data_IF_804263614247
#
_entry.id   IF_804263614247
#
_cell.length_a   1.000
_cell.length_b   1.000
_cell.length_c   1.000
_cell.angle_alpha   90.00
_cell.angle_beta   90.00
_cell.angle_gamma   90.00
#
_symmetry.space_group_name_H-M   'P 1'
#
loop_
_entity.id
_entity.type
_entity.pdbx_description
1 polymer ?
#
# COMPACT_ATOMS: atom_id res chain seq x y z
N UNK A 1 21.32 -0.02 0.77
CA UNK A 1 20.86 -0.92 2.43
C UNK A 1 21.14 -2.40 2.17
N UNK A 2 21.64 -3.33 3.11
CA UNK A 2 21.86 -4.88 2.69
C UNK A 2 20.92 -5.57 3.93
N UNK A 3 19.98 -6.15 3.08
CA UNK A 3 18.51 -7.09 3.80
C UNK A 3 19.44 -8.34 4.58
N UNK A 4 19.25 -8.19 5.93
CA UNK A 4 19.86 -8.97 6.82
C UNK A 4 20.34 -10.60 5.84
N UNK A 5 21.32 -11.18 6.40
CA UNK A 5 21.30 -12.61 5.96
C UNK A 5 20.25 -13.36 6.65
N UNK A 6 19.84 -13.50 7.38
CA UNK A 6 19.10 -14.47 7.99
C UNK A 6 17.69 -14.35 6.76
N UNK A 7 17.44 -13.35 6.45
CA UNK A 7 15.90 -12.86 5.53
C UNK A 7 16.46 -13.40 3.67
N UNK A 8 17.86 -12.86 3.17
CA UNK A 8 18.32 -13.28 2.15
C UNK A 8 18.86 -14.50 2.01
N UNK A 9 19.03 -15.64 2.69
CA UNK A 9 19.52 -16.89 2.26
C UNK A 9 18.43 -17.92 2.45
N UNK A 10 17.38 -16.96 2.93
CA UNK A 10 16.23 -17.99 3.13
C UNK A 10 15.56 -17.80 1.46
N UNK A 11 15.37 -19.08 1.27
CA UNK A 11 14.80 -18.88 -0.12
C UNK A 11 12.89 -19.23 0.06
N UNK A 12 12.24 -19.64 1.32
CA UNK A 12 11.06 -19.59 1.70
C UNK A 12 10.96 -18.44 1.61
N UNK A 13 11.32 -17.24 1.76
CA UNK A 13 10.73 -15.86 2.55
C UNK A 13 10.77 -15.15 1.19
N UNK A 14 10.50 -16.01 0.03
CA UNK A 14 10.75 -14.87 -1.65
C UNK A 14 9.80 -15.72 -2.06
N UNK A 15 9.13 -14.60 -3.10
CA UNK A 15 8.30 -15.36 -4.10
C UNK A 15 8.89 -15.81 -4.89
N UNK A 16 8.88 -16.77 -5.38
CA UNK A 16 9.96 -17.42 -6.55
C UNK A 16 9.56 -17.88 -7.96
N UNK A 17 8.07 -17.18 -8.63
CA UNK A 17 7.65 -17.04 -9.62
C UNK A 17 8.01 -16.94 -10.66
N UNK A 18 8.11 -17.13 -11.75
CA UNK A 18 8.86 -16.69 -12.77
C UNK A 18 7.97 -15.89 -13.43
N UNK A 19 8.08 -14.24 -13.18
CA UNK A 19 7.67 -13.62 -13.37
C UNK A 19 8.38 -12.41 -13.83
N UNK A 20 8.35 -11.83 -14.89
CA UNK A 20 9.57 -10.79 -15.06
C UNK A 20 9.32 -9.62 -14.66
N UNK A 21 7.86 -9.24 -14.33
CA UNK A 21 7.51 -8.25 -13.35
C UNK A 21 6.04 -8.12 -13.17
N UNK A 22 5.45 -7.09 -12.39
CA UNK A 22 4.15 -7.35 -12.08
C UNK A 22 2.78 -6.77 -12.87
N UNK A 23 1.46 -6.79 -12.89
CA UNK A 23 0.66 -6.47 -13.33
C UNK A 23 -0.67 -5.89 -12.35
N UNK A 24 -1.20 -4.89 -12.95
CA UNK A 24 -2.50 -4.40 -12.62
C UNK A 24 -3.43 -4.89 -12.82
N UNK A 25 -3.65 -5.72 -13.67
CA UNK A 25 -5.10 -6.77 -14.04
C UNK A 25 -4.75 -8.07 -13.76
N UNK A 26 -3.96 -8.67 -13.06
CA UNK A 26 -3.46 -9.65 -12.58
C UNK A 26 -3.45 -9.86 -11.09
N UNK A 27 -4.07 -9.94 -10.21
CA UNK A 27 -3.65 -9.79 -8.73
C UNK A 27 -3.13 -11.17 -8.03
N UNK A 28 -3.00 -12.04 -8.79
CA UNK A 28 -1.90 -13.39 -7.60
C UNK A 28 -0.65 -12.58 -8.41
N UNK A 29 0.02 -12.27 -9.99
CA UNK A 29 0.98 -11.81 -10.47
C UNK A 29 1.25 -10.45 -9.34
N UNK A 30 0.00 -9.54 -9.18
CA UNK A 30 0.34 -8.67 -8.62
C UNK A 30 1.30 -8.29 -7.26
N UNK A 31 0.96 -9.68 -6.86
CA UNK A 31 1.19 -9.93 -4.88
C UNK A 31 2.66 -10.65 -4.93
N UNK A 32 2.92 -11.51 -5.97
CA UNK A 32 3.78 -12.58 -6.27
C UNK A 32 5.16 -12.14 -7.58
N UNK A 33 5.33 -11.02 -8.25
CA UNK A 33 5.83 -10.70 -8.87
C UNK A 33 7.10 -9.44 -7.92
N UNK A 34 8.09 -9.57 -9.01
CA UNK A 34 8.69 -8.37 -8.23
C UNK A 34 8.44 -6.63 -9.33
N UNK A 35 9.03 -5.58 -8.75
CA UNK A 35 8.47 -4.65 -8.63
C UNK A 35 10.03 -3.73 -9.18
N UNK A 36 10.79 -4.30 -9.58
CA UNK A 36 11.97 -4.07 -9.95
C UNK A 36 13.07 -4.35 -8.60
N UNK A 37 12.50 -4.80 -7.36
CA UNK A 37 13.53 -5.21 -6.43
C UNK A 37 12.88 -6.54 -6.35
N UNK A 38 13.16 -8.02 -5.02
CA UNK A 38 13.20 -9.10 -5.03
C UNK A 38 11.74 -9.12 -3.82
N UNK A 39 10.51 -10.10 -4.21
CA UNK A 39 9.08 -9.76 -3.98
C UNK A 39 9.18 -10.78 -2.32
N UNK A 40 9.04 -10.27 -1.40
CA UNK A 40 8.71 -11.06 -0.07
C UNK A 40 7.75 -12.22 -0.35
N UNK A 41 7.58 -13.20 0.48
CA UNK A 41 6.48 -14.11 0.93
C UNK A 41 6.20 -13.67 1.85
N UNK A 42 5.21 -12.51 2.20
CA UNK A 42 4.34 -12.29 3.05
C UNK A 42 3.24 -13.31 3.74
N UNK A 43 2.89 -14.64 3.52
CA UNK A 43 2.22 -15.59 3.46
C UNK A 43 3.31 -16.15 4.52
N UNK A 44 4.86 -16.66 4.57
CA UNK A 44 5.38 -17.16 5.31
C UNK A 44 5.35 -16.55 7.04
N UNK A 45 4.88 -17.31 7.84
CA UNK A 45 5.10 -17.09 9.28
C UNK A 45 5.83 -16.75 10.12
N UNK A 46 7.47 -16.73 9.80
CA UNK A 46 8.36 -16.09 10.27
C UNK A 46 8.92 -15.04 9.82
N UNK A 47 8.63 -14.61 8.74
CA UNK A 47 8.65 -13.20 7.75
C UNK A 47 7.97 -12.59 8.59
N UNK A 48 6.85 -12.83 8.64
CA UNK A 48 5.85 -12.11 9.32
C UNK A 48 6.27 -11.97 11.15
N UNK A 49 6.59 -12.84 11.70
CA UNK A 49 7.07 -12.39 12.83
C UNK A 49 8.71 -11.27 13.06
N UNK A 50 9.01 -11.50 12.18
CA UNK A 50 10.44 -10.56 12.37
C UNK A 50 9.79 -9.46 11.66
N UNK A 51 8.98 -9.33 10.66
CA UNK A 51 8.47 -7.80 10.56
C UNK A 51 7.92 -7.13 11.92
N UNK A 52 6.67 -8.12 12.17
CA UNK A 52 5.88 -7.56 13.41
C UNK A 52 6.50 -7.32 14.87
N UNK A 53 7.89 -7.62 15.08
CA UNK A 53 9.21 -7.47 15.89
C UNK A 53 9.76 -5.99 15.37
N UNK A 54 10.36 -6.07 14.22
CA UNK A 54 10.61 -4.73 13.97
C UNK A 54 9.26 -3.53 13.91
N UNK A 55 8.19 -3.54 13.59
CA UNK A 55 7.21 -2.78 14.03
C UNK A 55 7.01 -2.45 15.45
N UNK A 56 7.01 -3.37 16.24
CA UNK A 56 6.76 -3.98 17.61
C UNK A 56 7.93 -2.53 18.47
N UNK A 57 9.46 -2.79 17.95
CA UNK A 57 10.74 -2.24 18.39
C UNK A 57 10.67 -0.76 17.75
N UNK A 58 10.38 -0.28 16.59
CA UNK A 58 9.74 0.95 16.09
C UNK A 58 8.72 2.05 17.36
N UNK A 59 7.69 1.35 17.90
CA UNK A 59 6.82 1.31 18.82
C UNK A 59 7.49 2.11 19.65
N UNK A 60 8.45 1.16 20.24
CA UNK A 60 8.84 1.00 22.00
C UNK A 60 10.09 2.33 21.50
N UNK A 61 10.47 2.87 20.22
CA UNK A 61 11.11 3.70 20.61
C UNK A 61 10.54 5.04 19.81
N UNK A 62 8.85 5.17 19.94
CA UNK A 62 8.04 6.30 19.54
C UNK A 62 7.84 6.32 18.38
N UNK A 63 7.23 5.79 17.44
CA UNK A 63 6.73 5.64 16.37
C UNK A 63 5.08 5.71 16.61
N UNK A 64 4.17 6.30 16.17
CA UNK A 64 2.71 6.43 16.29
C UNK A 64 2.36 5.94 14.87
N UNK A 65 2.91 5.68 14.17
CA UNK A 65 2.34 5.35 13.12
C UNK A 65 3.05 4.49 12.16
N UNK A 66 2.55 3.56 10.84
CA UNK A 66 3.45 3.21 9.84
C UNK A 66 2.76 3.72 8.25
N UNK A 67 3.71 3.77 7.02
CA UNK A 67 3.56 3.80 5.78
C UNK A 67 4.24 2.80 5.68
N UNK A 68 3.44 1.93 4.55
CA UNK A 68 3.76 0.81 3.71
C UNK A 68 3.99 1.41 2.66
N UNK A 69 4.99 1.32 1.93
CA UNK A 69 5.25 1.23 0.54
C UNK A 69 4.65 -0.04 -0.38
N UNK A 70 4.12 0.75 -1.24
CA UNK A 70 4.04 -0.50 -2.64
C UNK A 70 2.55 -1.06 -1.82
N UNK A 71 1.86 -1.02 -0.94
CA UNK A 71 0.94 -1.72 -0.46
C UNK A 71 0.46 -2.58 -0.90
N UNK A 72 -0.01 -2.36 -2.60
CA UNK A 72 -1.18 -3.31 -3.33
C UNK A 72 -0.43 -4.62 -4.27
N UNK A 73 1.26 -4.88 -3.84
CA UNK A 73 1.49 -5.97 -3.90
C UNK A 73 1.79 -6.67 -3.00
N UNK A 74 1.20 -6.65 -1.64
CA UNK A 74 1.09 -7.55 -0.55
C UNK A 74 -0.40 -8.17 -0.97
N UNK A 75 -0.58 -9.30 -0.24
CA UNK A 75 -1.73 -10.13 -0.11
C UNK A 75 -2.67 -9.68 0.79
N UNK A 76 -3.53 -10.15 0.43
CA UNK A 76 -4.64 -9.73 1.84
C UNK A 76 -5.46 -11.12 2.08
N UNK A 77 -5.96 -11.48 3.08
CA UNK A 77 -6.91 -12.51 3.93
C UNK A 77 -7.94 -12.57 2.89
N UNK A 78 -8.12 -12.08 1.98
CA UNK A 78 -9.36 -11.95 1.52
C UNK A 78 -9.35 -12.67 -0.34
N UNK A 79 -7.69 -12.47 -0.59
CA UNK A 79 -7.57 -13.16 -1.89
C UNK A 79 -7.84 -14.89 -1.91
N UNK A 80 -8.19 -15.38 -2.67
CA UNK A 80 -8.45 -16.57 -2.60
C UNK A 80 -8.09 -17.20 -3.40
N UNK A 81 -7.07 -18.71 -2.26
CA UNK A 81 -5.99 -19.50 -2.64
C UNK A 81 -5.09 -19.44 -2.52
N UNK A 82 -4.82 -17.96 -2.06
CA UNK A 82 -2.98 -16.98 -2.02
C UNK A 82 -3.09 -16.18 -1.03
N UNK A 83 -4.01 -16.20 -0.19
CA UNK A 83 -4.51 -14.70 0.80
C UNK A 83 -3.74 -15.22 1.91
N UNK A 84 -2.73 -14.34 2.83
CA UNK A 84 -2.05 -13.99 3.68
C UNK A 84 -2.62 -13.54 4.63
N UNK A 85 -2.53 -13.66 6.23
CA UNK A 85 -2.58 -13.02 7.34
C UNK A 85 -1.79 -11.89 7.63
N UNK A 86 -1.10 -11.54 7.09
CA UNK A 86 0.38 -10.53 7.48
C UNK A 86 -0.75 -9.02 7.73
N UNK A 87 -1.66 -8.52 6.99
CA UNK A 87 -2.15 -6.95 7.48
C UNK A 87 -2.92 -7.08 8.66
N UNK A 88 -3.61 -8.32 9.09
CA UNK A 88 -4.30 -8.60 10.18
C UNK A 88 -3.79 -8.70 11.27
N UNK A 89 -2.28 -9.62 11.01
CA UNK A 89 -1.63 -9.58 11.89
C UNK A 89 -0.29 -8.06 12.76
N UNK A 90 -0.24 -7.21 11.33
CA UNK A 90 0.25 -5.66 11.50
C UNK A 90 -0.67 -5.65 12.23
N UNK A 91 -2.08 -4.95 11.87
CA UNK A 91 -3.16 -4.35 12.70
C UNK A 91 -3.16 -5.00 14.24
N UNK A 92 -3.22 -6.17 14.72
CA UNK A 92 -3.79 -6.38 15.83
C UNK A 92 -2.62 -6.27 16.63
N UNK A 93 -0.81 -6.49 16.27
CA UNK A 93 0.53 -6.32 16.69
C UNK A 93 0.23 -4.66 17.26
N UNK A 94 0.53 -4.14 16.23
CA UNK A 94 0.85 -2.56 16.24
C UNK A 94 -0.87 -1.84 17.13
N UNK A 95 -1.57 -2.33 16.98
CA UNK A 95 -3.10 -1.56 17.92
C UNK A 95 -2.76 -2.19 19.70
N UNK A 96 -2.56 -3.41 19.61
CA UNK A 96 -2.21 -3.80 20.70
C UNK A 96 -0.97 -2.84 21.66
N UNK A 97 0.09 -2.32 21.17
CA UNK A 97 1.01 -1.52 21.81
C UNK A 97 0.62 -0.50 21.61
N UNK A 98 -0.67 0.35 20.63
CA UNK A 98 -0.94 1.47 20.53
C UNK A 98 -2.17 1.37 19.71
N UNK A 99 -3.42 1.50 20.84
CA UNK A 99 -4.82 1.84 19.95
C UNK A 99 -5.27 2.70 19.02
N UNK A 100 -4.66 3.85 18.94
CA UNK A 100 -4.32 5.22 17.92
C UNK A 100 -3.20 4.83 16.89
N UNK A 101 -2.76 4.19 16.86
CA UNK A 101 -1.52 3.72 16.03
C UNK A 101 -2.21 4.00 14.34
N UNK A 102 -1.49 4.95 13.93
CA UNK A 102 -1.79 5.17 12.22
C UNK A 102 -0.89 4.53 11.39
N UNK A 103 -1.94 3.26 10.47
CA UNK A 103 -1.78 2.66 9.95
C UNK A 103 -1.92 3.07 8.22
N UNK A 104 -1.60 3.64 7.10
CA UNK A 104 -1.70 3.10 5.98
C UNK A 104 -0.78 2.74 4.78
N UNK A 105 -1.71 1.88 3.84
CA UNK A 105 -0.91 1.55 2.80
C UNK A 105 -0.53 3.01 1.13
N UNK A 106 0.19 2.98 0.91
CA UNK A 106 0.59 3.25 -0.39
C UNK A 106 0.11 2.32 -1.34
N UNK A 107 -1.06 3.00 -1.94
CA UNK A 107 -1.65 2.16 -3.46
C UNK A 107 -2.00 3.17 -4.58
N UNK A 108 -0.87 2.83 -5.83
CA UNK A 108 -0.86 3.78 -7.07
C UNK A 108 -1.62 3.17 -8.17
N UNK A 109 -1.76 4.05 -8.70
CA UNK A 109 -2.85 3.43 -10.02
C UNK A 109 -3.37 2.27 -9.91
N UNK A 110 -4.79 2.55 -9.71
CA UNK A 110 -5.74 1.63 -9.40
C UNK A 110 -6.85 1.98 -10.09
N UNK A 111 -6.48 2.06 -11.24
CA UNK A 111 -7.32 2.39 -12.35
C UNK A 111 -8.10 1.27 -13.65
N UNK A 112 -7.03 0.19 -13.22
CA UNK A 112 -7.59 -0.85 -14.03
C UNK A 112 -8.24 -1.70 -13.31
N UNK A 113 -9.24 -2.58 -13.94
CA UNK A 113 -9.77 -3.62 -14.04
C UNK A 113 -9.78 -4.17 -12.41
N UNK A 114 -10.39 -4.00 -11.48
CA UNK A 114 -10.18 -5.07 -9.94
C UNK A 114 -9.74 -3.58 -8.75
N UNK A 115 -9.19 -2.55 -9.40
CA UNK A 115 -8.40 -1.84 -9.03
C UNK A 115 -9.16 -0.87 -7.87
N UNK A 116 -10.42 -0.99 -7.74
CA UNK A 116 -11.08 -0.49 -6.36
C UNK A 116 -11.70 -1.61 -5.59
N UNK A 117 -12.35 -2.62 -5.90
CA UNK A 117 -12.19 -3.70 -4.85
C UNK A 117 -11.40 -4.56 -4.44
N UNK A 118 -10.18 -4.25 -5.60
CA UNK A 118 -8.46 -4.44 -4.09
C UNK A 118 -8.16 -3.69 -3.23
N UNK A 119 -8.51 -2.79 -3.77
CA UNK A 119 -8.36 -1.24 -2.64
C UNK A 119 -9.25 -1.99 -1.14
N UNK A 120 -10.25 -1.96 -1.56
CA UNK A 120 -11.19 -2.46 -0.51
C UNK A 120 -10.81 -3.56 0.62
N UNK A 121 -9.95 -4.20 0.10
CA UNK A 121 -9.59 -5.32 0.91
C UNK A 121 -8.58 -4.93 1.89
N UNK A 122 -7.91 -3.98 1.18
CA UNK A 122 -7.22 -3.69 2.94
C UNK A 122 -7.66 -2.39 3.15
N UNK A 123 -8.63 -1.83 3.00
CA UNK A 123 -9.36 -1.02 4.38
C UNK A 123 -10.36 -1.59 5.55
N UNK A 124 -10.07 -2.91 5.58
CA UNK A 124 -10.65 -3.62 6.83
C UNK A 124 -9.27 -3.81 8.19
N UNK A 125 -7.77 -3.13 7.42
CA UNK A 125 -6.69 -3.26 8.36
C UNK A 125 -5.78 -1.89 7.93
N UNK A 126 -5.90 -1.42 7.13
CA UNK A 126 -5.44 -0.07 6.76
C UNK A 126 -5.35 0.86 6.20
N UNK A 127 -5.56 2.22 6.41
CA UNK A 127 -5.80 3.44 5.53
C UNK A 127 -5.44 2.97 4.09
N UNK A 128 -5.46 3.65 3.14
CA UNK A 128 -5.29 3.35 1.66
C UNK A 128 -5.26 4.59 0.91
N UNK A 129 -3.90 5.21 0.27
CA UNK A 129 -3.94 6.48 -0.04
C UNK A 129 -5.07 6.75 -1.58
N UNK A 130 -6.02 8.10 -1.67
CA UNK A 130 -6.61 8.18 -2.65
C UNK A 130 -6.25 8.99 -3.65
N UNK A 131 -5.85 8.27 -4.67
CA UNK A 131 -5.27 8.54 -5.91
C UNK A 131 -6.48 9.86 -6.85
N UNK A 132 -7.67 9.28 -6.93
CA UNK A 132 -8.14 10.49 -7.32
C UNK A 132 -8.67 11.79 -6.76
N UNK A 133 -8.86 11.79 -5.64
CA UNK A 133 -8.98 13.16 -5.05
C UNK A 133 -7.24 14.09 -5.11
N UNK A 134 -5.87 13.41 -5.46
CA UNK A 134 -4.97 13.93 -5.69
C UNK A 134 -5.10 14.43 -6.99
N UNK A 135 -5.63 13.83 -7.85
CA UNK A 135 -5.35 13.74 -9.50
C UNK A 135 -6.28 15.00 -9.56
N UNK A 136 -7.47 15.31 -9.38
CA UNK A 136 -8.78 16.17 -9.23
C UNK A 136 -8.29 17.38 -8.67
N UNK A 137 -7.12 17.06 -7.38
CA UNK A 137 -6.86 18.51 -6.84
C UNK A 137 -5.65 19.36 -7.46
N UNK A 138 -4.77 18.71 -8.17
CA UNK A 138 -4.01 18.92 -9.45
C UNK A 138 -4.62 19.58 -10.14
N UNK A 139 -5.16 18.14 -11.21
CA UNK A 139 -6.31 19.10 -12.73
C UNK A 139 -6.90 20.47 -12.00
N UNK A 140 -7.37 20.77 -11.05
CA UNK A 140 -7.82 21.95 -10.36
C UNK A 140 -7.09 23.07 -10.41
N UNK A 141 -5.50 22.91 -9.69
CA UNK A 141 -4.34 23.79 -9.68
C UNK A 141 -4.02 24.35 -10.78
N UNK A 142 -3.49 22.99 -11.69
CA UNK A 142 -3.31 23.28 -12.93
C UNK A 142 -4.47 24.17 -14.21
N UNK A 143 -5.45 23.83 -13.98
CA UNK A 143 -6.48 24.28 -15.27
C UNK A 143 -7.34 25.37 -14.26
N UNK A 144 -6.65 25.85 -12.93
CA UNK A 144 -7.33 27.15 -12.50
C UNK A 144 -8.47 27.19 -12.70
N UNK A 145 -8.58 25.69 -12.09
CA UNK A 145 -10.75 25.60 -12.01
C UNK A 145 -11.12 24.80 -10.88
N UNK A 146 -11.77 25.64 -9.93
CA UNK A 146 -12.23 24.73 -9.03
C UNK A 146 -13.13 23.76 -9.01
N UNK A 147 -13.88 23.50 -10.31
CA UNK A 147 -14.40 22.83 -10.56
C UNK A 147 -14.15 21.44 -10.97
N UNK A 148 -12.77 21.27 -11.73
CA UNK A 148 -11.92 20.31 -11.50
C UNK A 148 -11.64 19.52 -10.40
N UNK A 149 -11.59 20.44 -9.59
CA UNK A 149 -11.26 20.01 -8.08
C UNK A 149 -12.26 19.38 -7.39
N UNK A 150 -13.82 19.28 -7.55
CA UNK A 150 -14.60 19.21 -6.83
C UNK A 150 -14.30 17.43 -6.96
N UNK A 151 -15.53 16.90 -5.65
CA UNK A 151 -14.93 15.18 -5.11
C UNK A 151 -16.29 15.18 -4.81
N UNK A 152 -16.90 13.76 -5.41
CA UNK A 152 -17.95 13.48 -5.05
C UNK A 152 -17.91 12.35 -4.00
N UNK A 153 -19.38 12.01 -3.62
CA UNK A 153 -18.80 11.15 -2.56
C UNK A 153 -18.64 9.51 -3.53
N UNK A 154 -19.01 9.63 -4.64
CA UNK A 154 -18.28 8.51 -5.43
C UNK A 154 -16.99 8.21 -5.48
N UNK A 155 -16.07 9.32 -5.46
CA UNK A 155 -14.66 9.88 -5.70
C UNK A 155 -14.30 8.98 -3.97
N UNK A 156 -14.58 8.64 -3.28
CA UNK A 156 -14.64 8.23 -1.76
C UNK A 156 -14.84 6.69 -1.83
N UNK A 157 -14.88 6.16 -2.86
CA UNK A 157 -15.45 4.05 -2.62
C UNK A 157 -16.50 3.88 -1.95
N UNK A 158 -17.73 4.85 -1.80
CA UNK A 158 -18.75 4.59 -0.95
C UNK A 158 -19.02 4.39 0.50
N UNK A 159 -17.25 4.00 0.74
CA UNK A 159 -16.59 4.11 2.27
C UNK A 159 -16.54 4.95 3.37
N UNK A 160 -16.69 4.43 4.28
CA UNK A 160 -16.20 6.02 5.84
C UNK A 160 -15.01 6.77 5.09
N UNK A 161 -14.73 7.67 5.30
CA UNK A 161 -13.95 8.87 4.79
C UNK A 161 -13.02 8.61 5.94
N UNK A 162 -12.76 7.93 6.93
CA UNK A 162 -11.58 7.78 8.14
C UNK A 162 -10.36 6.35 7.54
N UNK A 163 -10.97 5.53 5.99
CA UNK A 163 -10.77 4.19 5.63
C UNK A 163 -9.20 5.04 4.08
N UNK A 164 -9.26 6.34 4.13
CA UNK A 164 -8.60 6.80 3.32
C UNK A 164 -7.58 7.85 3.81
N UNK A 165 -6.44 8.42 2.89
CA UNK A 165 -5.34 9.26 2.91
C UNK A 165 -5.36 9.98 1.97
N UNK A 166 -6.17 11.35 2.47
CA UNK A 166 -5.85 11.79 0.69
C UNK A 166 -4.28 12.98 0.85
N UNK A 167 -4.29 13.49 -0.09
CA UNK A 167 -3.06 13.66 -0.17
C UNK A 167 -2.88 14.46 -1.91
N UNK A 168 -2.01 15.25 -2.12
CA UNK A 168 -2.01 16.54 -2.99
C UNK A 168 -0.57 16.23 -3.88
N UNK A 169 0.22 15.79 -3.17
CA UNK A 169 1.13 15.77 -4.03
C UNK A 169 2.43 14.56 -3.36
N UNK A 170 3.22 13.78 -3.71
CA UNK A 170 4.22 13.06 -3.32
C UNK A 170 5.68 13.10 -3.70
N UNK A 171 6.51 12.54 -3.35
CA UNK A 171 7.87 12.43 -4.34
C UNK A 171 7.96 11.51 -5.87
N UNK A 172 6.74 10.85 -6.12
CA UNK A 172 6.74 10.39 -7.43
C UNK A 172 6.04 11.31 -8.15
N UNK A 173 5.52 12.03 -7.42
CA UNK A 173 4.47 12.83 -8.72
C UNK A 173 5.42 14.08 -8.49
N UNK A 174 5.93 14.78 -7.92
CA UNK A 174 6.71 15.98 -7.67
C UNK A 174 7.49 15.59 -8.63
N UNK A 175 8.70 14.42 -8.97
CA UNK A 175 9.83 13.71 -9.09
C UNK A 175 9.37 13.86 -10.77
N UNK A 176 8.58 13.93 -11.14
CA UNK A 176 7.99 13.56 -12.54
C UNK A 176 7.96 12.30 -12.98
N UNK A 177 8.19 11.32 -12.49
CA UNK A 177 7.93 10.21 -12.63
C UNK A 177 6.33 9.32 -13.58
N UNK A 178 5.91 10.26 -13.28
CA UNK A 178 4.26 10.61 -13.36
C UNK A 178 3.93 11.82 -15.05
N UNK A 179 5.22 12.19 -15.00
CA UNK A 179 4.83 13.20 -15.88
C UNK A 179 4.32 15.20 -15.77
N UNK A 180 3.60 14.71 -14.43
CA UNK A 180 3.01 15.97 -13.43
C UNK A 180 3.82 17.20 -12.98
N UNK A 181 4.46 17.33 -13.58
CA UNK A 181 5.52 18.96 -12.65
C UNK A 181 4.46 19.76 -12.81
N UNK A 182 3.61 19.72 -11.34
CA UNK A 182 2.88 20.66 -11.14
C UNK A 182 4.06 21.70 -10.40
N UNK A 183 4.66 22.25 -11.62
CA UNK A 183 5.14 23.97 -10.62
C UNK A 183 3.98 24.85 -9.97
N UNK A 184 3.44 24.68 -8.97
CA UNK A 184 2.74 25.29 -7.73
C UNK A 184 3.62 26.29 -7.27
#
# INVERSE_FOLDING_TARGET
SEIPDNIRNNDDFWHNDNYSGSSDTDRYQMTHAPIGMPDLNTSNKELQNIILNFLSDAQACGADGFRFDAAKHIETPSDNGFGSQFWARVKETTQKNNPDVFLYGEILNTAGPGGYSDMQKYTPYIRVTNNKYANNMRAGIKNRNADSAKFTNNDIFGSNGKEWVLWNESHDTYAGDYGENTDA
#
